data_IF_896429203443
#
_entry.id   IF_896429203443
#
_cell.length_a   1.000
_cell.length_b   1.000
_cell.length_c   1.000
_cell.angle_alpha   90.00
_cell.angle_beta   90.00
_cell.angle_gamma   90.00
#
_symmetry.space_group_name_H-M   'P 1'
#
loop_
_entity.id
_entity.type
_entity.pdbx_description
1 polymer ?
#
# COMPACT_ATOMS: atom_id res chain seq x y z
N UNK A 1 45.59 18.97 53.10
CA UNK A 1 46.35 17.88 52.82
C UNK A 1 45.30 16.47 52.42
N UNK A 2 46.02 16.32 51.24
CA UNK A 2 45.77 15.22 50.40
C UNK A 2 45.57 13.80 50.78
N UNK A 3 44.67 12.51 50.12
CA UNK A 3 44.94 10.97 50.18
C UNK A 3 44.15 10.24 50.73
N UNK A 4 43.32 9.37 51.03
CA UNK A 4 42.96 8.66 49.58
C UNK A 4 42.50 7.69 50.48
N UNK A 5 41.56 7.13 49.68
CA UNK A 5 40.77 5.77 49.49
C UNK A 5 40.84 4.69 50.85
N UNK A 6 39.70 3.82 50.39
CA UNK A 6 38.93 3.13 49.56
C UNK A 6 37.30 2.48 50.38
N UNK A 7 36.65 2.12 49.35
CA UNK A 7 35.47 0.84 49.23
C UNK A 7 34.92 -0.09 50.08
N UNK A 8 34.08 -0.39 50.64
CA UNK A 8 33.39 -1.56 50.67
C UNK A 8 31.67 -1.30 51.16
N UNK A 9 30.69 -1.11 50.33
CA UNK A 9 29.13 -1.27 50.36
C UNK A 9 28.94 -1.90 49.10
N UNK A 10 28.57 -2.91 49.41
CA UNK A 10 27.99 -4.36 49.26
C UNK A 10 26.39 -4.00 48.23
N UNK A 11 26.83 -4.38 47.07
CA UNK A 11 26.14 -4.70 45.80
C UNK A 11 25.60 -5.61 45.63
N UNK A 12 23.97 -6.14 45.79
CA UNK A 12 23.27 -7.03 45.37
C UNK A 12 23.55 -7.72 43.95
N UNK A 13 23.77 -8.91 44.11
CA UNK A 13 23.94 -9.81 42.42
C UNK A 13 23.13 -9.43 41.90
N UNK A 14 23.78 -9.02 40.64
CA UNK A 14 22.79 -9.07 39.17
C UNK A 14 23.21 -10.28 38.31
N UNK A 15 21.95 -10.75 38.24
CA UNK A 15 21.81 -11.96 37.21
C UNK A 15 21.97 -11.83 35.77
N UNK A 16 23.47 -11.44 34.93
CA UNK A 16 23.06 -11.65 33.44
C UNK A 16 22.00 -12.26 32.88
N UNK A 17 21.21 -11.48 32.48
CA UNK A 17 19.81 -11.84 31.72
C UNK A 17 19.75 -10.26 30.71
N UNK A 18 20.48 -10.74 29.48
CA UNK A 18 19.86 -10.38 28.40
C UNK A 18 17.96 -9.91 28.63
N UNK A 19 17.69 -8.97 27.33
CA UNK A 19 16.37 -9.97 26.85
C UNK A 19 15.87 -8.63 26.09
N UNK A 20 16.28 -8.31 24.95
CA UNK A 20 15.69 -6.92 24.38
C UNK A 20 13.99 -7.85 23.98
N UNK A 21 13.32 -6.57 23.88
CA UNK A 21 12.09 -6.44 23.25
C UNK A 21 11.85 -7.13 21.82
N UNK A 22 11.07 -8.58 22.41
CA UNK A 22 10.46 -9.53 21.57
C UNK A 22 10.88 -9.54 19.79
N UNK A 23 12.00 -9.66 19.54
CA UNK A 23 12.07 -10.04 17.88
C UNK A 23 10.95 -10.77 17.44
N UNK A 24 9.98 -10.38 16.09
CA UNK A 24 9.71 -11.32 14.94
C UNK A 24 10.25 -12.34 14.81
N UNK A 25 9.57 -13.29 15.43
CA UNK A 25 9.71 -14.80 15.27
C UNK A 25 8.80 -14.73 13.60
N UNK A 26 9.66 -14.78 13.03
CA UNK A 26 9.34 -14.83 11.57
C UNK A 26 9.45 -16.79 11.08
N UNK A 27 8.60 -17.05 10.97
CA UNK A 27 8.37 -18.27 10.39
C UNK A 27 8.71 -18.72 9.05
N UNK A 28 9.31 -18.90 8.97
CA UNK A 28 10.19 -19.17 7.76
C UNK A 28 10.44 -20.80 8.03
N UNK A 29 9.65 -21.45 7.44
CA UNK A 29 10.00 -22.74 6.28
C UNK A 29 8.44 -22.93 5.13
N UNK A 30 9.10 -22.79 4.37
CA UNK A 30 8.47 -23.38 2.68
C UNK A 30 7.63 -22.90 2.06
N UNK A 31 7.42 -21.42 1.75
CA UNK A 31 6.70 -21.02 0.59
C UNK A 31 7.35 -19.83 -0.42
N UNK A 32 7.53 -19.71 -1.32
CA UNK A 32 8.22 -18.78 -1.99
C UNK A 32 8.05 -17.22 -1.99
N UNK A 33 9.13 -16.28 -1.85
CA UNK A 33 8.60 -14.84 -1.46
C UNK A 33 7.23 -14.19 -2.24
N UNK A 34 6.14 -13.62 -2.10
CA UNK A 34 5.36 -12.42 -2.59
C UNK A 34 5.12 -11.27 -1.39
N UNK A 35 5.57 -10.52 -1.58
CA UNK A 35 5.39 -9.58 -0.32
C UNK A 35 4.49 -8.82 -0.59
N UNK A 36 3.90 -9.18 0.69
CA UNK A 36 2.47 -8.53 1.93
C UNK A 36 1.92 -8.53 3.34
N UNK A 37 2.83 -7.89 3.96
CA UNK A 37 3.02 -7.91 5.18
C UNK A 37 1.26 -7.98 5.92
N UNK A 38 1.02 -8.40 6.53
CA UNK A 38 -0.30 -8.31 7.52
C UNK A 38 0.41 -8.25 8.97
N UNK A 39 -0.46 -7.03 9.63
CA UNK A 39 0.03 -6.09 10.48
C UNK A 39 -1.22 -6.40 11.33
N UNK A 40 -0.85 -7.52 12.48
CA UNK A 40 -2.10 -7.91 13.74
C UNK A 40 -1.24 -6.81 14.93
N UNK A 41 -1.87 -5.92 14.90
CA UNK A 41 -1.67 -5.26 16.26
C UNK A 41 -3.10 -5.18 17.09
N UNK A 42 -2.33 -5.88 18.70
CA UNK A 42 -3.03 -5.77 19.69
C UNK A 42 -2.81 -4.83 20.31
N UNK A 43 -3.50 -3.96 21.18
CA UNK A 43 -3.27 -2.79 21.96
C UNK A 43 -3.11 -3.59 23.45
N UNK A 44 -2.23 -2.68 24.16
CA UNK A 44 -2.16 -3.53 25.68
C UNK A 44 -2.75 -3.04 26.43
N UNK A 45 -3.72 -3.01 27.09
CA UNK A 45 -4.97 -2.07 28.33
C UNK A 45 -4.38 -3.74 29.16
N UNK A 46 -4.02 -3.33 30.32
CA UNK A 46 -3.68 -4.37 31.54
C UNK A 46 -3.41 -5.54 31.39
N UNK A 47 -2.30 -6.31 31.05
CA UNK A 47 -1.88 -7.87 31.01
C UNK A 47 -1.84 -7.97 32.72
N UNK A 48 -2.01 -9.26 32.53
CA UNK A 48 -1.52 -10.48 33.00
C UNK A 48 -0.63 -11.51 31.55
N UNK A 49 0.41 -11.49 31.96
CA UNK A 49 0.71 -12.49 30.88
C UNK A 49 0.11 -13.75 30.02
N UNK A 50 -0.42 -13.22 28.56
CA UNK A 50 -0.71 -14.12 28.04
C UNK A 50 -0.09 -14.49 26.87
N UNK A 51 0.02 -15.86 27.47
CA UNK A 51 0.85 -17.01 25.97
C UNK A 51 -0.03 -17.49 25.69
N UNK A 52 -0.70 -17.62 24.29
CA UNK A 52 -1.90 -18.25 23.75
C UNK A 52 -1.36 -19.82 23.22
N UNK A 53 -1.65 -20.76 23.62
CA UNK A 53 -1.33 -22.36 23.58
C UNK A 53 -1.67 -22.76 22.09
N UNK A 54 -2.46 -22.47 21.14
CA UNK A 54 -2.55 -22.49 19.91
C UNK A 54 -4.22 -21.54 19.54
N UNK A 55 -4.02 -21.03 18.13
CA UNK A 55 -5.45 -20.45 17.35
C UNK A 55 -5.30 -20.89 16.30
N UNK A 56 -6.40 -21.80 15.97
CA UNK A 56 -6.82 -21.99 15.03
C UNK A 56 -7.91 -20.74 13.67
N UNK A 57 -6.82 -20.94 13.03
CA UNK A 57 -7.19 -20.00 11.62
C UNK A 57 -7.84 -20.53 10.56
N UNK A 58 -9.30 -20.33 10.06
CA UNK A 58 -9.67 -21.18 8.41
C UNK A 58 -9.63 -20.10 8.06
N UNK A 59 -8.86 -20.30 6.77
CA UNK A 59 -9.09 -19.55 5.42
C UNK A 59 -10.03 -20.77 4.69
N UNK A 60 -10.58 -19.45 3.52
CA UNK A 60 -11.42 -20.08 2.56
C UNK A 60 -10.31 -20.48 1.58
N UNK A 61 -9.40 -21.57 0.92
CA UNK A 61 -8.62 -21.23 -0.48
C UNK A 61 -9.91 -21.98 -1.04
N UNK A 62 -10.66 -21.35 -2.41
CA UNK A 62 -11.37 -21.76 -3.07
C UNK A 62 -10.40 -22.93 -3.99
N UNK A 63 -9.85 -24.13 -4.00
CA UNK A 63 -9.03 -24.75 -4.25
C UNK A 63 -8.90 -24.54 -6.03
N UNK A 64 -8.26 -24.08 -6.69
CA UNK A 64 -8.34 -24.84 -8.33
C UNK A 64 -9.10 -23.67 -9.41
N UNK A 65 -9.91 -22.59 -8.90
CA UNK A 65 -10.05 -21.63 -9.64
C UNK A 65 -9.53 -20.28 -9.48
N UNK A 66 -8.74 -19.79 -10.95
CA UNK A 66 -8.37 -18.61 -11.39
C UNK A 66 -8.53 -17.51 -10.18
N UNK A 67 -8.00 -17.22 -9.47
CA UNK A 67 -8.21 -16.04 -8.09
C UNK A 67 -8.75 -14.82 -9.03
N UNK A 68 -10.38 -14.44 -9.05
CA UNK A 68 -10.80 -13.39 -9.95
C UNK A 68 -10.40 -12.20 -8.99
N UNK A 69 -9.10 -11.71 -9.05
CA UNK A 69 -8.52 -10.79 -8.83
C UNK A 69 -9.51 -9.35 -8.88
N UNK A 70 -10.14 -8.96 -7.86
CA UNK A 70 -11.26 -7.86 -8.40
C UNK A 70 -9.69 -6.72 -8.70
N UNK A 71 -9.92 -5.87 -9.83
CA UNK A 71 -8.94 -4.87 -9.79
C UNK A 71 -9.49 -3.44 -9.38
N UNK A 72 -9.12 -3.18 -8.29
CA UNK A 72 -10.17 -1.78 -7.87
C UNK A 72 -10.09 -0.59 -8.76
N UNK A 73 -9.32 -0.18 -9.63
CA UNK A 73 -9.33 0.52 -10.46
C UNK A 73 -8.61 0.27 -12.06
N UNK A 74 -9.67 1.14 -12.77
CA UNK A 74 -9.25 0.80 -13.96
C UNK A 74 -8.74 2.20 -14.62
N UNK A 75 -7.51 1.85 -15.18
CA UNK A 75 -7.23 3.46 -15.70
C UNK A 75 -7.05 3.26 -17.32
N UNK A 76 -7.66 4.76 -17.96
CA UNK A 76 -8.15 4.35 -19.27
C UNK A 76 -7.70 5.56 -19.76
N UNK A 77 -5.87 5.68 -20.44
CA UNK A 77 -5.64 6.70 -21.16
C UNK A 77 -6.35 6.88 -22.59
N UNK A 78 -6.70 8.04 -22.87
CA UNK A 78 -6.42 8.81 -23.96
C UNK A 78 -5.00 9.38 -24.23
N UNK A 79 -4.48 9.71 -25.59
CA UNK A 79 -3.50 10.35 -26.11
C UNK A 79 -3.70 10.80 -27.46
N UNK A 80 -3.41 12.12 -27.17
CA UNK A 80 -4.17 12.87 -28.96
C UNK A 80 -2.84 13.32 -29.38
N UNK A 81 -2.06 13.23 -30.22
CA UNK A 81 -0.97 14.50 -30.66
C UNK A 81 -1.63 15.48 -31.97
N UNK A 82 -1.11 16.77 -31.33
CA UNK A 82 -1.89 17.89 -31.93
C UNK A 82 -0.93 18.65 -32.87
N UNK A 83 -0.24 17.97 -34.00
CA UNK A 83 0.95 18.37 -34.40
C UNK A 83 2.21 18.18 -34.22
N UNK A 84 3.34 18.43 -34.49
CA UNK A 84 4.53 18.47 -33.60
C UNK A 84 4.66 18.99 -32.35
N UNK A 85 4.17 20.02 -31.78
CA UNK A 85 4.35 20.84 -30.69
C UNK A 85 3.48 20.76 -29.72
N UNK A 86 2.32 20.01 -29.97
CA UNK A 86 1.39 19.81 -29.14
C UNK A 86 1.09 18.19 -28.69
N UNK A 87 0.71 17.73 -27.33
CA UNK A 87 0.11 16.77 -27.33
C UNK A 87 -0.89 17.01 -26.34
N UNK A 88 -2.38 16.51 -26.31
CA UNK A 88 -3.39 16.24 -24.93
C UNK A 88 -3.43 14.72 -24.39
N UNK A 89 -3.61 14.63 -23.20
CA UNK A 89 -3.24 13.49 -22.64
C UNK A 89 -4.61 13.61 -21.42
N UNK A 90 -5.75 12.58 -21.70
CA UNK A 90 -6.78 12.66 -20.93
C UNK A 90 -6.66 11.58 -19.93
N UNK A 91 -6.63 10.79 -18.90
CA UNK A 91 -6.69 9.93 -18.54
C UNK A 91 -7.85 9.81 -17.03
N UNK A 92 -8.68 8.66 -17.79
CA UNK A 92 -10.12 8.44 -16.63
C UNK A 92 -9.60 7.40 -15.58
N UNK A 93 -10.07 7.55 -14.80
CA UNK A 93 -9.92 7.03 -13.21
C UNK A 93 -10.99 6.05 -12.99
N UNK A 94 -11.45 4.64 -13.19
CA UNK A 94 -12.68 4.57 -12.83
C UNK A 94 -12.51 3.73 -11.38
N UNK A 95 -13.23 3.56 -10.37
CA UNK A 95 -13.38 2.81 -9.08
C UNK A 95 -14.24 1.83 -9.33
N UNK A 96 -13.66 0.82 -9.61
CA UNK A 96 -14.48 -0.57 -9.39
C UNK A 96 -14.44 -1.73 -8.26
N UNK A 97 -15.03 -1.22 -7.06
CA UNK A 97 -15.68 -1.86 -5.82
C UNK A 97 -16.73 -0.97 -5.03
N UNK A 98 -17.39 -1.54 -4.01
CA UNK A 98 -18.32 -1.28 -3.66
C UNK A 98 -18.40 0.39 -3.25
N UNK A 99 -19.61 0.76 -3.67
CA UNK A 99 -19.78 2.46 -2.96
C UNK A 99 -19.42 2.58 -1.50
N UNK A 100 -19.65 1.97 -0.84
CA UNK A 100 -19.68 2.46 0.71
C UNK A 100 -18.36 2.63 1.23
N UNK A 101 -17.69 1.70 -0.12
CA UNK A 101 -16.17 1.49 0.51
C UNK A 101 -15.24 2.88 -0.02
N UNK A 102 -14.33 3.52 0.47
CA UNK A 102 -13.59 4.31 -0.13
C UNK A 102 -11.87 4.10 -0.07
N UNK A 103 -11.16 4.12 -1.48
CA UNK A 103 -9.69 4.35 -1.59
C UNK A 103 -9.12 5.72 -0.97
N UNK A 104 -8.25 5.07 -0.80
CA UNK A 104 -7.12 6.77 -0.30
C UNK A 104 -5.54 6.38 -0.66
N UNK A 105 -5.25 7.94 -0.29
CA UNK A 105 -3.54 7.92 -0.72
C UNK A 105 -3.43 7.68 -2.72
N UNK A 106 -4.44 7.78 -3.67
CA UNK A 106 -4.15 7.55 -4.51
C UNK A 106 -3.37 8.81 -5.01
N UNK A 107 -2.40 7.70 -5.75
CA UNK A 107 -1.45 8.48 -6.23
C UNK A 107 -1.46 8.21 -8.00
N UNK A 108 -1.29 8.97 -9.24
CA UNK A 108 -1.17 8.51 -10.42
C UNK A 108 0.02 8.88 -10.82
N UNK A 109 0.46 8.48 -11.88
CA UNK A 109 1.91 8.19 -12.36
C UNK A 109 1.99 8.52 -13.49
N UNK A 110 1.27 9.72 -14.74
CA UNK A 110 1.24 10.04 -15.92
C UNK A 110 2.82 10.55 -16.82
N UNK A 111 3.55 9.33 -17.41
CA UNK A 111 4.81 9.98 -18.11
C UNK A 111 4.50 10.55 -18.70
N UNK A 112 5.53 11.68 -19.16
CA UNK A 112 5.50 12.68 -20.31
C UNK A 112 6.75 12.82 -21.38
N UNK A 113 7.18 12.62 -22.56
CA UNK A 113 8.16 12.96 -23.31
C UNK A 113 9.43 13.95 -22.54
N UNK A 114 10.12 13.82 -22.74
CA UNK A 114 11.45 14.35 -22.56
C UNK A 114 11.67 15.97 -23.03
N UNK A 115 11.25 15.32 -23.88
CA UNK A 115 11.11 17.27 -24.58
C UNK A 115 9.94 17.78 -24.42
N UNK A 116 9.29 17.50 -23.25
CA UNK A 116 8.48 18.89 -23.14
C UNK A 116 9.06 19.77 -22.32
N UNK A 117 8.36 20.74 -23.39
CA UNK A 117 8.41 22.60 -22.52
C UNK A 117 7.72 22.78 -21.24
N UNK A 118 6.51 22.63 -21.46
CA UNK A 118 5.02 23.00 -20.25
C UNK A 118 4.26 22.14 -20.17
N UNK A 119 3.35 21.96 -19.12
CA UNK A 119 2.28 21.08 -18.97
C UNK A 119 1.57 21.99 -18.16
N UNK A 120 0.14 21.90 -18.64
CA UNK A 120 -1.26 22.54 -18.44
C UNK A 120 -2.19 21.23 -17.79
N UNK A 121 -2.23 21.18 -16.59
CA UNK A 121 -3.49 20.32 -16.15
C UNK A 121 -4.38 20.78 -15.78
N UNK A 122 -5.63 20.24 -16.19
CA UNK A 122 -7.04 20.11 -15.54
C UNK A 122 -7.43 19.04 -14.62
N UNK A 123 -8.04 19.03 -13.72
CA UNK A 123 -8.58 18.01 -12.67
C UNK A 123 -9.79 18.65 -11.67
N UNK A 124 -10.70 17.86 -11.76
CA UNK A 124 -12.10 18.05 -10.46
C UNK A 124 -11.31 17.82 -9.45
N UNK A 125 -10.67 16.69 -9.07
CA UNK A 125 -10.82 15.59 -8.15
C UNK A 125 -8.92 15.53 -7.79
N UNK A 126 -8.81 15.93 -6.66
CA UNK A 126 -7.66 16.29 -6.08
C UNK A 126 -6.69 17.21 -6.97
N UNK A 127 -5.39 16.95 -6.89
CA UNK A 127 -4.45 17.58 -7.28
C UNK A 127 -3.46 17.54 -8.27
N UNK A 128 -2.93 17.88 -9.60
CA UNK A 128 -2.01 17.43 -9.87
C UNK A 128 -0.43 18.14 -10.48
N UNK A 129 0.16 18.14 -10.56
CA UNK A 129 1.41 18.85 -10.67
C UNK A 129 2.65 18.11 -11.55
N UNK A 130 3.26 18.50 -12.57
CA UNK A 130 4.34 18.36 -13.48
C UNK A 130 5.20 18.27 -12.99
N UNK A 131 6.27 17.82 -12.98
CA UNK A 131 7.36 17.44 -12.22
C UNK A 131 8.53 16.96 -13.14
N UNK A 132 9.60 18.14 -13.68
CA UNK A 132 10.35 17.83 -14.86
C UNK A 132 11.15 17.14 -14.24
N UNK A 133 11.81 16.72 -13.34
CA UNK A 133 12.76 15.95 -12.79
C UNK A 133 12.65 14.68 -12.95
N UNK A 134 11.59 14.19 -13.04
CA UNK A 134 10.74 13.05 -13.23
C UNK A 134 10.13 12.43 -14.82
N UNK A 135 10.07 13.64 -15.25
CA UNK A 135 9.27 13.64 -16.90
C UNK A 135 7.80 12.95 -16.46
N UNK A 136 7.24 13.45 -15.62
CA UNK A 136 5.93 12.84 -14.98
C UNK A 136 5.03 14.01 -14.45
N UNK A 137 3.50 13.65 -14.97
CA UNK A 137 2.99 13.92 -14.10
C UNK A 137 1.82 13.46 -12.65
N UNK A 138 2.10 13.89 -11.89
CA UNK A 138 2.12 13.16 -10.57
C UNK A 138 0.36 14.02 -10.37
N UNK A 139 -0.72 13.18 -10.31
CA UNK A 139 -2.27 13.32 -9.61
C UNK A 139 -2.29 12.68 -8.57
N UNK A 140 -2.20 13.40 -7.02
CA UNK A 140 -2.76 12.81 -5.96
C UNK A 140 -4.22 13.31 -5.77
N UNK A 141 -4.95 12.53 -5.45
CA UNK A 141 -6.26 12.43 -4.95
C UNK A 141 -6.59 11.74 -3.68
N UNK A 142 -7.28 12.20 -2.30
CA UNK A 142 -7.45 12.13 -1.38
C UNK A 142 -7.72 11.32 -0.88
N UNK A 143 -9.08 10.92 -1.55
CA UNK A 143 -9.81 10.16 -1.32
C UNK A 143 -11.14 9.61 -2.84
N UNK A 144 -11.77 8.46 -3.31
CA UNK A 144 -12.73 7.83 -4.05
C UNK A 144 -13.52 7.09 -3.24
N UNK A 145 -14.71 7.47 -3.66
CA UNK A 145 -15.63 6.28 -2.90
C UNK A 145 -16.09 5.47 -4.45
N UNK A 146 -15.97 4.21 -3.86
CA UNK A 146 -16.83 3.00 -4.90
C UNK A 146 -17.61 3.41 -6.00
N UNK A 147 -17.38 2.47 -7.31
CA UNK A 147 -18.59 3.28 -8.62
C UNK A 147 -18.76 4.71 -9.11
N UNK A 148 -17.74 5.29 -8.64
CA UNK A 148 -17.36 6.78 -9.57
C UNK A 148 -15.73 6.49 -10.29
N UNK A 149 -16.12 7.34 -10.87
CA UNK A 149 -15.21 8.09 -12.39
C UNK A 149 -14.49 9.67 -11.81
N UNK A 150 -13.49 9.35 -11.87
CA UNK A 150 -12.79 10.94 -11.73
C UNK A 150 -11.52 10.85 -13.31
N UNK A 151 -11.64 12.17 -13.62
CA UNK A 151 -10.43 12.40 -14.46
C UNK A 151 -9.66 13.36 -14.74
N UNK A 152 -8.51 13.57 -15.13
CA UNK A 152 -7.07 14.73 -15.46
C UNK A 152 -7.50 14.40 -17.04
N UNK A 153 -7.53 16.03 -17.16
CA UNK A 153 -6.98 16.31 -18.36
C UNK A 153 -5.64 17.05 -18.63
N UNK A 154 -4.83 16.38 -19.28
CA UNK A 154 -3.43 17.52 -19.68
C UNK A 154 -3.14 18.04 -21.23
N UNK A 155 -2.58 19.15 -21.36
CA UNK A 155 -2.25 19.84 -22.40
C UNK A 155 -0.69 20.26 -22.56
N UNK A 156 0.29 18.86 -23.01
CA UNK A 156 1.45 18.86 -22.99
C UNK A 156 2.29 19.50 -24.24
N UNK A 157 2.86 20.38 -23.97
CA UNK A 157 3.80 21.37 -24.93
C UNK A 157 5.20 20.95 -25.08
N UNK A 158 5.72 20.30 -26.44
CA UNK A 158 6.68 19.90 -26.99
C UNK A 158 7.51 20.88 -27.66
N UNK A 159 9.16 20.72 -27.09
CA UNK A 159 9.95 20.96 -28.02
C UNK A 159 10.29 20.36 -29.35
N UNK A 160 10.30 20.72 -30.65
CA UNK A 160 10.68 21.17 -31.87
C UNK A 160 11.53 19.68 -31.64
N UNK A 161 11.06 18.48 -32.16
CA UNK A 161 12.35 17.52 -31.99
C UNK A 161 13.06 17.88 -33.45
N UNK A 162 14.39 17.26 -33.98
CA UNK A 162 15.02 17.42 -35.08
C UNK A 162 14.20 15.63 -35.24
N UNK A 163 14.54 15.50 -36.99
CA UNK A 163 14.29 14.88 -37.89
C UNK A 163 14.94 13.35 -37.31
N UNK A 164 15.81 13.48 -36.67
CA UNK A 164 16.61 11.82 -35.99
C UNK A 164 16.12 11.61 -34.58
N UNK A 165 14.94 12.37 -34.31
CA UNK A 165 14.57 11.68 -32.50
C UNK A 165 13.65 10.69 -32.70
N UNK A 166 14.12 9.85 -31.98
CA UNK A 166 13.46 8.44 -32.10
C UNK A 166 11.55 8.81 -31.96
N UNK A 167 11.00 8.07 -32.16
CA UNK A 167 9.16 7.87 -31.54
C UNK A 167 9.50 7.81 -30.16
N UNK A 168 8.69 8.27 -29.67
CA UNK A 168 8.88 8.38 -28.25
C UNK A 168 7.92 7.19 -27.19
N UNK A 169 8.97 6.25 -27.06
CA UNK A 169 8.08 4.71 -26.29
C UNK A 169 7.67 5.33 -24.95
N UNK A 170 6.32 5.48 -25.05
CA UNK A 170 5.36 5.73 -24.35
C UNK A 170 5.44 4.70 -22.64
N UNK A 171 5.85 5.40 -21.67
CA UNK A 171 6.34 4.46 -21.13
C UNK A 171 4.61 3.88 -20.23
N UNK A 172 3.97 3.18 -19.50
CA UNK A 172 3.24 2.72 -18.72
C UNK A 172 2.35 4.04 -17.61
N UNK A 173 1.61 3.92 -17.74
CA UNK A 173 0.83 4.97 -16.22
C UNK A 173 0.40 4.17 -15.38
N UNK A 174 1.45 4.50 -14.09
CA UNK A 174 1.58 3.57 -12.90
C UNK A 174 0.58 4.17 -11.88
N UNK A 175 0.09 3.48 -10.70
CA UNK A 175 -0.76 4.07 -9.55
C UNK A 175 -0.42 3.44 -8.36
N UNK A 176 -0.68 4.44 -7.41
CA UNK A 176 -0.45 3.97 -5.96
C UNK A 176 -1.74 4.48 -5.35
N UNK A 177 -2.50 3.12 -4.47
CA UNK A 177 -3.37 3.42 -3.61
C UNK A 177 -3.33 2.23 -2.57
N UNK A 178 -4.56 2.77 -1.54
CA UNK A 178 -4.85 2.13 -0.63
C UNK A 178 -6.21 1.97 -0.42
N UNK A 179 -6.56 0.48 -0.42
CA UNK A 179 -8.35 0.13 -0.13
C UNK A 179 -8.15 -0.72 0.86
N UNK A 180 -9.60 -0.61 1.58
CA UNK A 180 -10.02 -1.00 2.88
C UNK A 180 -10.59 -2.83 2.70
N UNK A 181 -10.30 -3.14 1.89
CA UNK A 181 -10.73 -4.40 1.81
C UNK A 181 -9.36 -5.82 0.83
N UNK A 182 -9.42 -6.95 1.09
CA UNK A 182 -8.31 -7.31 0.24
C UNK A 182 -8.83 -7.74 -1.12
N UNK A 183 -7.95 -7.46 -2.13
CA UNK A 183 -8.25 -7.74 -3.90
C UNK A 183 -8.12 -9.27 -4.06
N UNK A 184 -7.70 -9.88 -3.42
CA UNK A 184 -7.99 -11.25 -3.95
C UNK A 184 -9.28 -11.99 -3.78
N UNK A 185 -10.20 -10.89 -2.83
CA UNK A 185 -11.68 -11.46 -2.00
C UNK A 185 -11.40 -12.32 -0.97
N UNK A 186 -10.35 -12.53 -0.32
CA UNK A 186 -9.84 -12.93 0.64
C UNK A 186 -10.81 -12.45 2.19
N UNK A 187 -11.98 -13.23 2.58
CA UNK A 187 -12.47 -12.95 4.25
C UNK A 187 -12.05 -13.89 5.30
N UNK A 188 -12.11 -13.06 5.87
CA UNK A 188 -11.39 -14.20 7.56
C UNK A 188 -13.02 -14.17 8.02
N UNK A 189 -13.43 -15.64 8.14
CA UNK A 189 -14.69 -15.90 8.84
C UNK A 189 -14.79 -16.26 10.21
N UNK A 190 -13.84 -16.77 10.72
CA UNK A 190 -13.42 -16.81 12.19
C UNK A 190 -12.38 -16.90 12.31
N UNK A 191 -12.01 -16.31 13.81
CA UNK A 191 -10.82 -16.53 14.37
C UNK A 191 -11.00 -17.54 15.95
N UNK A 192 -10.47 -18.74 15.94
CA UNK A 192 -11.43 -19.40 17.18
C UNK A 192 -10.25 -19.14 18.22
N UNK A 193 -9.88 -18.88 19.33
CA UNK A 193 -8.99 -18.87 20.25
C UNK A 193 -9.48 -19.93 20.90
N UNK A 194 -8.65 -20.97 21.67
CA UNK A 194 -8.16 -22.00 22.63
C UNK A 194 -7.65 -22.23 23.84
N UNK A 195 -8.01 -22.04 24.93
CA UNK A 195 -7.05 -21.68 26.00
C UNK A 195 -7.20 -22.65 26.83
N UNK A 196 -6.80 -23.63 27.75
CA UNK A 196 -7.12 -24.87 28.17
C UNK A 196 -6.50 -24.58 29.84
N UNK A 197 -6.07 -23.92 29.89
CA UNK A 197 -4.95 -23.34 31.77
C UNK A 197 -5.63 -22.58 32.10
N UNK A 198 -6.44 -21.22 31.27
CA UNK A 198 -6.54 -20.30 32.13
C UNK A 198 -8.16 -19.83 31.95
N UNK A 199 -8.80 -19.20 32.98
CA UNK A 199 -10.35 -19.03 32.95
C UNK A 199 -11.11 -18.19 32.21
N UNK A 200 -10.50 -18.74 30.64
CA UNK A 200 -11.85 -17.75 30.01
C UNK A 200 -11.87 -18.55 28.65
N UNK A 201 -12.61 -18.22 27.51
CA UNK A 201 -12.72 -18.87 26.62
C UNK A 201 -12.79 -18.09 25.34
N UNK A 202 -12.96 -18.64 24.25
CA UNK A 202 -13.12 -18.03 22.51
C UNK A 202 -14.36 -16.81 22.66
N UNK A 203 -15.23 -17.26 23.74
CA UNK A 203 -16.30 -15.88 23.41
C UNK A 203 -16.04 -14.70 24.39
N UNK A 204 -15.01 -14.93 25.03
CA UNK A 204 -14.33 -14.08 26.21
C UNK A 204 -13.29 -12.88 24.91
N UNK A 205 -12.87 -13.33 24.38
CA UNK A 205 -12.11 -12.47 23.57
C UNK A 205 -12.55 -12.04 22.28
N UNK A 206 -12.61 -10.64 22.15
CA UNK A 206 -12.81 -9.41 21.80
C UNK A 206 -12.04 -9.68 20.46
N UNK A 207 -12.53 -9.79 19.04
CA UNK A 207 -11.88 -10.29 17.88
C UNK A 207 -12.47 -8.74 17.13
N UNK A 208 -11.32 -8.58 16.51
CA UNK A 208 -11.35 -7.15 15.37
C UNK A 208 -10.24 -7.70 14.03
N UNK A 209 -11.20 -7.43 12.67
CA UNK A 209 -10.05 -7.44 11.33
C UNK A 209 -10.36 -6.09 10.52
N UNK A 210 -9.27 -5.94 9.98
CA UNK A 210 -9.08 -4.71 9.31
C UNK A 210 -8.24 -5.49 7.88
N UNK A 211 -8.64 -4.64 7.01
CA UNK A 211 -8.29 -5.33 5.23
C UNK A 211 -7.42 -3.99 5.07
N UNK A 212 -6.42 -3.96 4.89
CA UNK A 212 -5.76 -3.34 4.16
C UNK A 212 -5.18 -3.30 2.91
N UNK A 213 -5.73 -3.20 1.68
CA UNK A 213 -4.94 -3.42 0.08
C UNK A 213 -4.27 -2.46 -0.28
N UNK A 214 -2.73 -2.53 -0.58
CA UNK A 214 -2.00 -1.30 -1.39
C UNK A 214 -2.04 -2.39 -2.59
N UNK A 215 -1.72 -1.19 -3.51
CA UNK A 215 -1.07 -1.50 -5.05
C UNK A 215 0.42 -1.72 -5.02
N UNK A 216 0.79 -2.60 -5.95
CA UNK A 216 2.04 -3.25 -5.87
C UNK A 216 2.40 -2.36 -7.39
N UNK A 217 2.93 -2.73 -8.06
CA UNK A 217 3.07 -2.79 -9.62
C UNK A 217 1.91 -3.15 -10.14
N UNK A 218 1.09 -1.64 -10.64
CA UNK A 218 -0.14 -1.56 -11.16
C UNK A 218 0.12 -0.56 -12.06
N UNK A 219 0.62 -1.16 -13.57
CA UNK A 219 1.04 0.32 -14.63
C UNK A 219 -0.48 -0.62 -15.66
N UNK A 220 -0.77 0.68 -16.20
CA UNK A 220 -1.32 0.56 -17.93
C UNK A 220 -0.85 1.39 -19.28
N UNK A 221 -0.78 0.45 -19.84
CA UNK A 221 -0.33 1.15 -21.22
C UNK A 221 -1.02 2.34 -21.97
N UNK A 222 -0.38 2.65 -22.42
CA UNK A 222 -1.04 4.16 -23.47
C UNK A 222 -0.40 4.15 -24.84
#
# INVERSE_FOLDING_TARGET
>A
MVAGDERLVHTPFVPSGYWSPCGALVWNEGFPTLLGGLTVSTNPVKEPDFRCSSSQFCEQHRRHEKLEISLPFRVIPLVRELGKTKMDVKVILKANFRPNLFAQKIEVHIPTPMNTSGVQVVCMKGRAKYKAAENAIIWKIRRISGMKDCQLSAEIELLQASDKQKRWMRPPISMNFEVPFAPSGFKVRFLKVFESKLNYSDHDVVKWVRYIGKSGLYETRC
#
